data_IF_001187181509
#
_entry.id   IF_001187181509
#
_cell.length_a   1.000
_cell.length_b   1.000
_cell.length_c   1.000
_cell.angle_alpha   90.00
_cell.angle_beta   90.00
_cell.angle_gamma   90.00
#
_symmetry.space_group_name_H-M   'P 1'
#
loop_
_entity.id
_entity.type
_entity.pdbx_description
1 polymer ?
#
# COMPACT_ATOMS: atom_id res chain seq x y z
N UNK A 1 -0.04 5.13 -14.07
CA UNK A 1 -1.52 4.77 -13.71
C UNK A 1 -1.70 6.33 -12.87
N UNK A 2 -1.11 6.46 -11.72
CA UNK A 2 -1.78 8.02 -11.33
C UNK A 2 -2.31 9.46 -11.89
N UNK A 3 -1.42 9.71 -12.87
CA UNK A 3 -1.82 10.55 -13.93
C UNK A 3 -3.01 10.07 -14.97
N UNK A 4 -3.21 9.11 -15.21
CA UNK A 4 -4.12 8.43 -16.12
C UNK A 4 -5.38 8.46 -15.53
N UNK A 5 -5.29 8.04 -14.01
CA UNK A 5 -6.75 7.28 -13.46
C UNK A 5 -7.14 8.08 -12.10
N UNK A 6 -6.10 8.40 -11.47
CA UNK A 6 -6.06 8.94 -9.54
C UNK A 6 -5.43 7.90 -8.95
N UNK A 7 -6.06 7.96 -7.81
CA UNK A 7 -5.44 7.05 -6.50
C UNK A 7 -6.56 6.38 -6.58
N UNK A 8 -6.35 4.99 -5.75
CA UNK A 8 -7.23 3.92 -5.10
C UNK A 8 -8.70 4.40 -5.17
N UNK A 9 -8.22 5.59 -4.01
CA UNK A 9 -9.52 5.63 -3.32
C UNK A 9 -10.95 6.63 -4.19
N UNK A 10 -10.08 7.34 -5.08
CA UNK A 10 -10.95 7.96 -6.62
C UNK A 10 -12.15 6.37 -6.99
N UNK A 11 -11.71 5.38 -6.63
CA UNK A 11 -12.50 4.39 -7.78
C UNK A 11 -13.06 3.62 -6.30
N UNK A 12 -13.32 3.75 -5.06
CA UNK A 12 -13.74 2.98 -4.46
C UNK A 12 -15.48 3.21 -4.50
N UNK A 13 -16.05 2.08 -4.76
CA UNK A 13 -17.74 1.63 -4.88
C UNK A 13 -18.34 1.70 -3.29
N UNK A 14 -17.83 0.64 -2.78
CA UNK A 14 -18.35 0.47 -1.79
C UNK A 14 -17.57 -0.26 -0.79
N UNK A 15 -17.28 -0.75 0.53
CA UNK A 15 -16.51 -0.77 1.46
C UNK A 15 -17.43 -1.44 2.66
N UNK A 16 -16.90 -2.47 3.80
CA UNK A 16 -17.62 -2.87 4.79
C UNK A 16 -16.71 -2.46 5.89
N UNK A 17 -17.22 -1.72 6.58
CA UNK A 17 -16.57 -1.15 7.99
C UNK A 17 -17.29 -1.53 9.18
N UNK A 18 -16.62 -1.93 10.33
CA UNK A 18 -17.08 -2.06 11.31
C UNK A 18 -16.62 -0.82 12.36
N UNK A 19 -17.90 -0.43 13.21
CA UNK A 19 -17.61 1.19 13.94
C UNK A 19 -17.53 0.57 15.51
N UNK A 20 -17.67 1.53 16.56
CA UNK A 20 -17.06 1.32 18.01
C UNK A 20 -18.15 1.01 18.67
N UNK A 21 -19.40 0.62 18.21
CA UNK A 21 -20.17 0.22 18.65
C UNK A 21 -20.65 -1.46 18.39
N UNK A 22 -19.37 -1.92 17.29
CA UNK A 22 -19.39 -2.89 16.66
C UNK A 22 -20.26 -3.70 15.05
N UNK A 23 -20.87 -2.16 14.82
CA UNK A 23 -21.98 -2.60 13.71
C UNK A 23 -21.06 -2.54 12.50
N UNK A 24 -21.79 -3.90 11.74
CA UNK A 24 -21.29 -3.78 10.38
C UNK A 24 -21.87 -2.81 9.20
N UNK A 25 -21.24 -1.96 8.83
CA UNK A 25 -22.20 -0.87 7.83
C UNK A 25 -21.24 -1.51 6.33
N UNK A 26 -21.91 -1.10 5.19
CA UNK A 26 -21.56 -0.86 4.08
C UNK A 26 -22.35 1.10 3.63
N UNK A 27 -21.92 0.88 2.17
CA UNK A 27 -22.12 2.18 1.39
C UNK A 27 -23.08 2.74 1.74
N UNK A 28 -24.39 1.88 1.61
CA UNK A 28 -25.76 2.77 2.14
C UNK A 28 -25.74 2.67 3.49
N UNK A 29 -25.40 1.94 4.52
CA UNK A 29 -25.66 2.15 5.68
C UNK A 29 -24.97 3.23 7.02
N UNK A 30 -23.63 3.35 6.29
CA UNK A 30 -22.65 4.07 7.13
C UNK A 30 -23.07 5.74 6.73
N UNK A 31 -23.29 6.20 5.57
CA UNK A 31 -23.91 7.46 5.09
C UNK A 31 -22.14 8.07 4.53
N UNK A 32 -22.83 9.33 3.63
CA UNK A 32 -21.95 10.02 2.91
C UNK A 32 -20.48 10.56 3.61
N UNK A 33 -20.69 10.79 5.07
CA UNK A 33 -19.79 12.05 5.80
C UNK A 33 -18.97 10.38 5.80
N UNK A 34 -18.94 9.35 6.59
CA UNK A 34 -17.93 8.05 6.79
C UNK A 34 -17.60 7.46 5.37
N UNK A 35 -18.46 7.26 4.31
CA UNK A 35 -17.62 7.01 2.76
C UNK A 35 -16.72 7.77 2.25
N UNK A 36 -17.00 8.93 2.41
CA UNK A 36 -15.82 10.82 2.43
C UNK A 36 -14.67 10.34 3.17
N UNK A 37 -15.32 9.99 4.77
CA UNK A 37 -13.61 9.85 5.57
C UNK A 37 -13.18 9.43 5.34
N UNK A 38 -13.81 7.37 4.90
CA UNK A 38 -12.42 6.19 4.66
C UNK A 38 -11.94 6.33 3.75
N UNK A 39 -12.46 7.29 2.33
CA UNK A 39 -11.58 7.44 1.19
C UNK A 39 -10.09 8.13 1.17
N UNK A 40 -9.58 8.56 2.22
CA UNK A 40 -8.32 9.03 2.41
C UNK A 40 -8.21 9.87 3.92
N UNK A 41 -9.03 9.81 4.88
CA UNK A 41 -8.69 10.42 6.02
C UNK A 41 -8.31 8.94 7.19
N UNK A 42 -7.88 7.97 6.83
CA UNK A 42 -6.77 7.03 7.00
C UNK A 42 -7.57 5.89 8.50
N UNK A 43 -8.36 5.30 7.23
CA UNK A 43 -9.83 4.58 7.36
C UNK A 43 -9.63 3.87 9.26
N UNK A 44 -8.26 3.74 9.91
CA UNK A 44 -8.83 3.52 11.11
C UNK A 44 -8.76 4.30 11.99
N UNK A 45 -9.12 5.68 11.86
CA UNK A 45 -9.56 6.69 12.21
C UNK A 45 -10.86 6.30 12.86
N UNK A 46 -12.08 5.36 11.69
CA UNK A 46 -12.61 5.42 12.34
C UNK A 46 -13.64 3.90 12.42
N UNK A 47 -13.03 2.96 11.91
CA UNK A 47 -13.83 1.78 12.21
C UNK A 47 -12.26 0.85 11.54
N UNK A 48 -12.75 -0.30 11.60
CA UNK A 48 -12.40 -1.40 10.80
C UNK A 48 -12.74 -1.89 9.17
N UNK A 49 -11.96 -1.43 8.73
CA UNK A 49 -12.26 -1.58 7.59
C UNK A 49 -12.27 -3.23 6.70
N UNK A 50 -13.13 -4.30 6.91
CA UNK A 50 -12.87 -5.69 6.61
C UNK A 50 -13.08 -6.01 5.11
N UNK A 51 -13.71 -4.81 4.06
CA UNK A 51 -13.32 -5.12 2.92
C UNK A 51 -13.70 -3.91 2.09
N UNK A 52 -13.12 -3.97 0.82
CA UNK A 52 -13.69 -2.45 -0.44
C UNK A 52 -14.07 -3.36 -1.52
N UNK A 53 -14.62 -2.92 -2.05
CA UNK A 53 -15.01 -2.83 -3.62
C UNK A 53 -14.57 -1.80 -4.52
N UNK A 54 -13.74 -1.88 -5.41
CA UNK A 54 -13.00 -1.19 -6.18
C UNK A 54 -13.55 -1.69 -7.49
N UNK A 55 -13.14 -0.96 -8.34
CA UNK A 55 -13.39 -1.23 -10.07
C UNK A 55 -11.81 -1.94 -10.23
N UNK A 56 -11.80 -2.77 -10.73
CA UNK A 56 -10.64 -3.33 -10.90
C UNK A 56 -10.25 -4.44 -12.39
N UNK A 57 -9.21 -4.48 -13.07
CA UNK A 57 -9.02 -4.75 -14.47
C UNK A 57 -8.17 -5.91 -14.30
N UNK A 58 -8.17 -7.17 -14.81
CA UNK A 58 -7.96 -8.48 -14.87
C UNK A 58 -7.19 -9.30 -15.66
N UNK A 59 -6.29 -10.35 -15.56
CA UNK A 59 -6.20 -11.37 -14.74
C UNK A 59 -5.67 -12.62 -14.89
N UNK A 60 -3.72 -12.87 -14.81
CA UNK A 60 -3.30 -14.14 -15.30
C UNK A 60 -3.24 -15.44 -14.27
N UNK A 61 -3.10 -16.63 -14.62
CA UNK A 61 -2.64 -17.88 -13.92
C UNK A 61 -1.97 -18.93 -14.95
N UNK A 62 -0.32 -20.14 -14.65
CA UNK A 62 -0.57 -21.40 -15.44
C UNK A 62 0.36 -21.71 -15.05
N UNK A 63 0.97 -22.87 -14.99
CA UNK A 63 1.00 -23.89 -14.34
C UNK A 63 2.65 -24.88 -14.50
N UNK A 64 3.53 -24.85 -13.57
CA UNK A 64 5.28 -25.43 -13.43
C UNK A 64 5.97 -26.32 -14.00
N UNK A 65 5.20 -27.58 -14.01
CA UNK A 65 5.87 -28.78 -14.28
C UNK A 65 6.92 -28.72 -15.74
N UNK A 66 6.06 -28.51 -17.00
CA UNK A 66 6.46 -28.32 -17.46
C UNK A 66 7.97 -27.32 -17.97
N UNK A 67 8.16 -26.22 -16.86
CA UNK A 67 9.37 -25.13 -17.16
C UNK A 67 10.69 -26.34 -17.00
N UNK A 68 10.73 -27.55 -16.05
CA UNK A 68 12.01 -27.87 -15.17
C UNK A 68 12.31 -28.94 -16.33
N UNK A 69 11.22 -29.73 -17.30
CA UNK A 69 11.81 -30.36 -18.69
C UNK A 69 12.34 -29.61 -19.52
N UNK A 70 12.18 -28.37 -20.17
CA UNK A 70 12.73 -27.52 -20.90
C UNK A 70 13.57 -27.06 -20.42
N UNK A 71 14.05 -26.85 -19.10
CA UNK A 71 15.14 -26.22 -18.83
C UNK A 71 16.30 -27.05 -19.05
N UNK A 72 16.47 -28.21 -18.56
CA UNK A 72 17.50 -28.91 -19.15
C UNK A 72 18.17 -29.21 -20.16
N UNK A 73 17.54 -29.19 -21.35
CA UNK A 73 17.51 -29.25 -23.02
C UNK A 73 18.64 -27.70 -22.88
N UNK A 74 17.91 -26.72 -22.26
CA UNK A 74 18.40 -25.47 -23.10
C UNK A 74 19.61 -24.70 -21.91
N UNK A 75 19.26 -24.67 -21.42
CA UNK A 75 19.99 -23.88 -20.04
C UNK A 75 21.59 -23.80 -20.33
N UNK A 76 22.39 -24.73 -21.02
CA UNK A 76 23.75 -24.77 -21.38
C UNK A 76 23.92 -23.87 -22.75
N UNK A 77 22.99 -23.70 -23.40
CA UNK A 77 22.49 -22.82 -25.22
C UNK A 77 22.19 -21.46 -25.24
N UNK A 78 21.53 -20.79 -24.00
CA UNK A 78 20.90 -19.91 -24.06
C UNK A 78 22.00 -18.74 -24.57
N UNK A 79 23.16 -18.29 -23.46
CA UNK A 79 24.05 -17.42 -23.72
C UNK A 79 25.34 -17.79 -22.79
N UNK A 80 26.46 -17.45 -23.67
CA UNK A 80 27.45 -17.37 -23.03
C UNK A 80 27.69 -16.87 -21.48
N UNK A 81 27.57 -15.86 -21.44
CA UNK A 81 27.50 -15.11 -20.03
C UNK A 81 26.31 -15.43 -18.95
N UNK A 82 25.81 -16.01 -19.32
CA UNK A 82 24.38 -16.49 -18.74
C UNK A 82 24.50 -18.02 -17.99
N UNK A 83 24.82 -17.69 -16.42
CA UNK A 83 24.82 -19.55 -15.43
C UNK A 83 23.24 -18.87 -15.22
N UNK A 84 22.60 -20.42 -15.52
CA UNK A 84 21.00 -20.50 -14.26
C UNK A 84 21.01 -22.04 -14.36
N UNK A 85 21.01 -22.40 -12.78
CA UNK A 85 21.05 -23.40 -11.75
C UNK A 85 19.58 -23.60 -11.21
N UNK A 86 18.44 -24.96 -11.84
CA UNK A 86 17.45 -25.31 -11.02
C UNK A 86 18.19 -26.31 -9.55
N UNK A 87 17.16 -25.71 -8.59
CA UNK A 87 17.22 -26.38 -7.26
C UNK A 87 16.08 -27.22 -7.45
N UNK A 88 16.01 -28.21 -7.06
CA UNK A 88 15.23 -29.24 -6.90
C UNK A 88 15.00 -29.83 -5.70
N UNK A 89 13.67 -29.48 -4.83
CA UNK A 89 13.34 -29.47 -3.37
C UNK A 89 12.17 -30.33 -3.33
N UNK A 90 12.00 -31.73 -2.35
CA UNK A 90 10.78 -31.86 -1.95
C UNK A 90 9.88 -31.05 -1.64
N UNK A 91 8.38 -30.49 -2.06
CA UNK A 91 7.57 -29.86 -1.03
C UNK A 91 6.32 -30.36 -0.18
N UNK A 92 5.98 -31.84 -1.18
CA UNK A 92 5.29 -32.92 -0.21
C UNK A 92 6.07 -33.81 -0.22
N UNK A 93 5.72 -35.28 -0.18
CA UNK A 93 5.59 -36.35 -0.57
C UNK A 93 5.48 -36.82 -2.36
N UNK A 94 4.68 -36.13 -2.35
CA UNK A 94 4.32 -36.36 -4.18
C UNK A 94 4.34 -34.65 -4.95
N UNK A 95 5.41 -33.74 -4.18
CA UNK A 95 4.81 -32.58 -4.74
C UNK A 95 6.84 -31.93 -4.91
N UNK A 96 7.37 -31.43 -6.00
CA UNK A 96 8.70 -30.71 -6.26
C UNK A 96 8.31 -29.46 -6.51
N UNK A 97 9.27 -28.19 -5.90
CA UNK A 97 9.38 -27.22 -6.04
C UNK A 97 10.63 -26.97 -6.80
N UNK A 98 10.51 -26.41 -8.10
CA UNK A 98 11.67 -25.82 -8.72
C UNK A 98 12.01 -24.44 -8.41
N UNK A 99 13.18 -23.86 -7.42
CA UNK A 99 13.88 -22.82 -7.78
C UNK A 99 14.86 -22.44 -8.81
N UNK A 100 14.73 -21.11 -9.71
CA UNK A 100 15.59 -21.34 -11.02
C UNK A 100 16.47 -19.56 -10.47
N UNK A 101 18.06 -19.76 -10.16
CA UNK A 101 18.71 -18.69 -9.76
C UNK A 101 19.52 -18.84 -10.68
N UNK A 102 20.05 -17.66 -11.02
CA UNK A 102 20.70 -16.87 -12.53
C UNK A 102 21.84 -16.06 -11.94
N UNK A 103 22.78 -16.18 -12.56
CA UNK A 103 24.14 -15.17 -12.38
C UNK A 103 24.12 -14.85 -14.00
N UNK A 104 24.48 -13.88 -14.29
CA UNK A 104 24.44 -13.00 -15.56
C UNK A 104 25.51 -11.99 -15.60
N UNK A 105 26.74 -11.91 -16.61
CA UNK A 105 27.36 -11.57 -16.29
C UNK A 105 27.37 -10.29 -17.86
N UNK A 106 26.63 -9.67 -17.40
CA UNK A 106 26.08 -8.42 -18.00
C UNK A 106 25.23 -7.21 -17.66
N UNK A 107 24.23 -6.71 -17.47
CA UNK A 107 22.81 -6.10 -17.40
C UNK A 107 21.74 -6.52 -17.30
N UNK A 108 21.08 -5.89 -16.17
CA UNK A 108 19.23 -6.38 -15.61
C UNK A 108 18.68 -6.16 -17.20
N UNK A 109 18.73 -5.76 -17.71
CA UNK A 109 17.85 -5.69 -19.10
C UNK A 109 18.73 -6.69 -20.24
N UNK A 110 19.63 -7.18 -20.51
CA UNK A 110 20.20 -7.96 -20.98
C UNK A 110 19.62 -9.33 -20.59
N UNK A 111 20.31 -9.69 -19.19
CA UNK A 111 19.48 -11.07 -18.62
C UNK A 111 17.65 -11.34 -19.12
N UNK A 112 16.80 -9.88 -18.81
CA UNK A 112 15.37 -9.97 -19.26
C UNK A 112 15.55 -10.81 -20.67
N UNK A 113 16.06 -9.91 -21.47
CA UNK A 113 16.23 -9.51 -23.26
C UNK A 113 16.26 -11.77 -23.56
N UNK A 114 18.01 -12.41 -23.29
CA UNK A 114 18.02 -13.37 -23.12
C UNK A 114 17.05 -14.24 -22.81
N UNK A 115 16.51 -14.28 -21.41
CA UNK A 115 15.79 -15.04 -20.73
C UNK A 115 14.48 -14.93 -21.21
N UNK A 116 13.99 -13.85 -22.00
CA UNK A 116 12.43 -13.69 -22.12
C UNK A 116 12.43 -14.42 -24.34
N UNK A 117 14.01 -14.55 -25.12
CA UNK A 117 13.80 -14.85 -25.81
C UNK A 117 14.07 -16.54 -25.36
N UNK A 118 14.87 -17.30 -25.18
CA UNK A 118 15.10 -18.30 -24.50
C UNK A 118 14.05 -19.55 -23.95
N UNK A 119 13.71 -18.58 -22.76
CA UNK A 119 12.74 -19.21 -21.56
C UNK A 119 11.70 -18.26 -21.06
N UNK A 120 10.93 -17.94 -21.70
CA UNK A 120 10.17 -16.61 -21.23
C UNK A 120 8.73 -17.41 -20.43
N UNK A 121 8.99 -18.60 -20.51
CA UNK A 121 7.62 -19.41 -19.28
C UNK A 121 8.73 -19.48 -18.21
N UNK A 122 9.60 -19.06 -17.56
CA UNK A 122 10.63 -19.12 -16.22
C UNK A 122 9.87 -17.77 -15.50
N UNK A 123 9.05 -16.80 -16.63
CA UNK A 123 8.47 -15.88 -15.83
C UNK A 123 9.85 -14.57 -15.05
N UNK A 124 10.83 -14.65 -15.25
CA UNK A 124 11.61 -13.66 -14.76
C UNK A 124 11.14 -12.45 -14.86
N UNK A 125 11.48 -11.86 -13.04
CA UNK A 125 11.36 -10.31 -12.89
C UNK A 125 12.32 -9.62 -12.17
N UNK A 126 12.71 -8.83 -12.20
CA UNK A 126 13.96 -7.91 -11.42
C UNK A 126 13.30 -7.40 -9.98
N UNK A 127 13.99 -7.71 -8.47
CA UNK A 127 13.67 -7.40 -7.46
C UNK A 127 14.37 -7.16 -6.55
N UNK A 128 14.50 -6.42 -5.54
CA UNK A 128 15.47 -6.06 -4.57
C UNK A 128 16.27 -4.55 -5.33
N UNK A 129 15.48 -3.51 -4.53
CA UNK A 129 15.69 -2.34 -4.48
C UNK A 129 15.33 -1.75 -2.98
N UNK A 130 15.73 -0.97 -2.05
CA UNK A 130 15.30 0.38 -1.77
C UNK A 130 15.35 1.36 -3.21
N UNK A 131 13.62 1.45 -2.88
CA UNK A 131 13.35 2.63 -4.22
C UNK A 131 12.83 3.75 -3.88
N UNK A 132 13.79 4.76 -4.62
CA UNK A 132 12.95 6.05 -4.63
C UNK A 132 11.88 6.08 -5.91
N UNK A 133 10.69 6.21 -5.00
CA UNK A 133 9.32 6.03 -6.33
C UNK A 133 9.27 8.26 -6.78
N UNK A 134 9.29 7.91 -7.35
CA UNK A 134 8.87 9.83 -7.89
C UNK A 134 7.86 9.08 -8.81
N UNK A 135 6.35 9.63 -8.36
CA UNK A 135 5.14 9.55 -8.83
C UNK A 135 4.68 11.04 -8.76
N UNK A 136 4.60 11.36 -10.43
CA UNK A 136 4.23 12.75 -11.04
C UNK A 136 2.62 12.64 -11.10
N UNK A 137 2.45 13.72 -10.73
CA UNK A 137 1.21 14.08 -10.10
C UNK A 137 0.53 15.21 -11.15
N UNK A 138 -0.46 15.59 -11.44
CA UNK A 138 -0.96 16.19 -12.74
C UNK A 138 -1.99 15.08 -13.44
N UNK A 139 -1.55 15.67 -14.74
CA UNK A 139 -3.55 14.80 -15.28
C UNK A 139 -4.68 14.94 -14.27
N UNK A 140 -5.40 13.46 -14.80
CA UNK A 140 -6.55 13.66 -13.43
C UNK A 140 -6.11 13.91 -12.65
N UNK A 141 -5.01 13.91 -11.69
CA UNK A 141 -4.67 14.24 -10.43
C UNK A 141 -4.98 15.48 -9.97
N UNK A 142 -4.88 16.23 -11.41
CA UNK A 142 -4.88 17.98 -11.42
C UNK A 142 -6.60 18.24 -11.47
N UNK A 143 -7.26 17.59 -12.08
CA UNK A 143 -8.81 17.78 -12.53
C UNK A 143 -9.52 17.33 -11.42
N UNK A 144 -9.09 16.58 -10.16
CA UNK A 144 -10.06 16.06 -9.07
C UNK A 144 -9.80 17.41 -7.89
N UNK A 145 -11.33 17.74 -7.46
CA UNK A 145 -10.95 19.01 -6.31
C UNK A 145 -10.30 18.51 -4.86
N UNK A 146 -9.33 18.88 -4.35
CA UNK A 146 -8.75 18.62 -3.27
C UNK A 146 -10.28 18.15 -2.13
N UNK A 147 -11.35 18.30 -2.37
CA UNK A 147 -12.17 18.33 -0.96
C UNK A 147 -13.05 17.15 -1.67
N UNK A 148 -12.89 16.29 -2.74
CA UNK A 148 -13.73 14.99 -3.31
C UNK A 148 -13.04 14.38 -2.85
N UNK A 149 -12.44 14.20 -1.77
CA UNK A 149 -11.40 12.70 -0.82
C UNK A 149 -10.77 13.91 0.54
N UNK A 150 -10.63 13.06 1.58
CA UNK A 150 -10.07 13.65 2.80
C UNK A 150 -8.56 14.02 2.16
N UNK A 151 -7.68 13.05 1.41
CA UNK A 151 -6.45 13.57 0.96
C UNK A 151 -6.38 14.85 0.05
N UNK A 152 -5.62 15.76 0.30
CA UNK A 152 -5.82 17.34 -0.43
C UNK A 152 -5.06 17.30 -1.57
N UNK A 153 -3.96 16.29 -1.71
CA UNK A 153 -2.95 17.05 -2.44
C UNK A 153 -3.49 16.09 -4.27
N UNK A 154 -3.61 17.46 -4.82
CA UNK A 154 -4.08 17.13 -6.06
C UNK A 154 -3.57 18.22 -7.04
N UNK A 155 -4.16 19.06 -7.75
CA UNK A 155 -3.68 20.45 -7.99
C UNK A 155 -2.53 21.32 -7.92
N UNK A 156 -1.30 21.77 -7.96
CA UNK A 156 -0.61 22.28 -7.64
C UNK A 156 0.55 21.51 -6.90
N UNK A 157 0.28 19.96 -6.77
CA UNK A 157 1.29 19.12 -6.46
C UNK A 157 1.93 18.39 -7.78
N UNK A 158 3.63 18.75 -7.74
CA UNK A 158 3.94 18.23 -9.09
C UNK A 158 4.59 16.64 -8.76
N UNK A 159 5.14 15.98 -7.64
CA UNK A 159 5.27 14.83 -7.24
C UNK A 159 5.02 13.98 -6.06
N UNK A 160 4.54 12.84 -5.77
CA UNK A 160 4.73 12.08 -4.70
C UNK A 160 5.88 11.59 -4.48
N UNK A 161 6.32 11.92 -3.54
CA UNK A 161 7.78 10.82 -3.50
C UNK A 161 7.74 9.80 -2.54
N UNK A 162 7.61 8.36 -2.24
CA UNK A 162 7.89 7.65 -1.83
C UNK A 162 9.09 6.80 -2.11
N UNK A 163 9.25 6.36 -0.28
CA UNK A 163 10.53 5.44 -0.23
C UNK A 163 10.37 3.94 0.20
N UNK A 164 10.55 3.06 -0.56
CA UNK A 164 9.79 1.96 -0.16
C UNK A 164 11.54 1.10 -0.32
N UNK A 165 11.51 0.03 0.81
CA UNK A 165 12.28 -1.27 1.20
C UNK A 165 11.44 -2.49 1.12
N UNK A 166 11.63 -3.42 0.19
CA UNK A 166 10.78 -4.49 0.15
C UNK A 166 11.92 -5.61 0.76
N UNK A 167 11.49 -6.28 1.58
CA UNK A 167 12.56 -7.96 2.00
C UNK A 167 11.60 -8.96 2.13
N UNK A 168 12.82 -9.80 1.88
CA UNK A 168 11.57 -11.38 1.67
C UNK A 168 12.14 -12.10 2.90
N UNK A 169 12.71 -11.52 3.82
CA UNK A 169 13.20 -12.25 5.32
C UNK A 169 11.46 -11.89 5.96
N UNK A 170 11.21 -13.42 6.64
CA UNK A 170 10.82 -13.37 7.90
C UNK A 170 11.16 -13.32 9.13
N UNK A 171 11.05 -12.65 10.18
CA UNK A 171 11.13 -12.49 11.19
C UNK A 171 10.85 -11.68 11.93
N UNK A 172 10.52 -11.40 13.10
CA UNK A 172 10.41 -10.10 14.17
C UNK A 172 11.51 -9.00 14.37
N UNK A 173 12.69 -9.57 14.56
CA UNK A 173 14.38 -9.03 14.49
C UNK A 173 14.23 -7.94 13.12
N UNK A 174 14.30 -8.82 11.76
CA UNK A 174 14.52 -8.40 10.50
C UNK A 174 13.61 -7.01 10.32
N UNK A 175 11.84 -7.52 10.79
CA UNK A 175 10.92 -6.27 10.47
C UNK A 175 11.73 -5.40 11.53
N UNK A 176 12.22 -5.31 12.66
CA UNK A 176 12.37 -4.48 13.66
C UNK A 176 13.50 -3.60 12.91
N UNK A 177 14.06 -4.07 12.41
CA UNK A 177 15.19 -3.59 12.22
C UNK A 177 15.27 -3.10 10.78
N UNK A 178 14.15 -3.28 9.73
CA UNK A 178 13.97 -2.46 8.82
C UNK A 178 12.95 -1.22 9.47
N UNK A 179 11.89 -1.24 10.01
CA UNK A 179 11.22 -0.61 11.12
C UNK A 179 11.88 0.57 11.29
N UNK A 180 12.86 -0.17 12.43
CA UNK A 180 13.85 1.07 13.32
C UNK A 180 14.23 2.05 12.62
N UNK A 181 14.42 1.59 11.03
CA UNK A 181 15.40 2.35 10.27
C UNK A 181 14.79 3.20 9.35
N UNK A 182 13.62 2.59 8.76
CA UNK A 182 12.64 3.60 8.40
C UNK A 182 11.52 4.21 8.85
N UNK A 183 11.10 4.06 10.45
CA UNK A 183 10.32 5.05 11.06
C UNK A 183 9.24 6.36 10.66
N UNK A 184 9.84 6.67 9.83
CA UNK A 184 9.53 7.43 8.24
C UNK A 184 8.12 6.99 7.24
N UNK A 185 7.47 5.59 7.80
CA UNK A 185 6.46 5.53 7.22
C UNK A 185 5.56 6.20 7.38
N UNK A 186 5.32 6.80 8.54
CA UNK A 186 4.26 7.97 9.20
C UNK A 186 5.25 9.00 9.18
N UNK A 187 4.44 10.24 8.83
CA UNK A 187 5.09 11.97 8.84
C UNK A 187 4.85 12.33 9.90
N UNK A 188 5.57 11.83 11.22
CA UNK A 188 5.93 11.64 12.30
C UNK A 188 6.37 13.26 12.52
N UNK A 189 7.36 13.52 11.95
CA UNK A 189 7.87 15.09 11.72
C UNK A 189 7.06 16.02 11.64
N UNK A 190 5.78 15.81 11.01
CA UNK A 190 4.93 17.25 11.10
C UNK A 190 4.18 17.46 12.30
N UNK A 191 4.42 15.95 13.33
CA UNK A 191 3.79 16.03 14.77
C UNK A 191 3.15 14.69 15.24
N UNK A 192 2.86 13.66 15.61
CA UNK A 192 2.19 13.19 16.52
C UNK A 192 1.12 13.58 17.81
N UNK A 193 -0.30 13.23 17.94
CA UNK A 193 -0.81 12.98 19.34
C UNK A 193 -0.48 12.45 20.77
N UNK A 194 -0.34 12.82 21.53
CA UNK A 194 0.90 12.31 22.83
C UNK A 194 -0.18 11.27 23.48
N UNK A 195 0.18 10.75 24.50
CA UNK A 195 -0.06 9.61 24.97
C UNK A 195 -1.77 10.13 25.54
N UNK A 196 -2.73 9.25 25.46
CA UNK A 196 -4.02 9.25 25.69
C UNK A 196 -5.39 9.52 24.70
N UNK A 197 -5.63 11.18 24.80
CA UNK A 197 -6.52 11.28 24.29
C UNK A 197 -5.93 12.78 23.61
N UNK A 198 -5.38 12.87 22.10
CA UNK A 198 -4.92 14.18 21.94
C UNK A 198 -6.04 15.38 21.88
N UNK A 199 -5.73 16.59 22.55
CA UNK A 199 -7.03 17.83 22.23
C UNK A 199 -6.92 17.37 20.60
N UNK A 200 -7.89 18.63 20.20
CA UNK A 200 -7.84 19.01 18.94
C UNK A 200 -7.22 20.26 18.53
N UNK A 201 -6.57 21.05 19.86
CA UNK A 201 -5.53 22.01 19.46
C UNK A 201 -4.24 21.09 18.91
N UNK A 202 -3.95 19.84 19.81
CA UNK A 202 -2.78 19.09 19.49
C UNK A 202 -2.13 18.15 17.73
N UNK A 203 -4.12 18.02 17.97
CA UNK A 203 -4.20 16.89 17.12
C UNK A 203 -4.11 17.69 15.51
N UNK A 204 -4.33 19.37 14.94
CA UNK A 204 -4.48 19.95 14.18
C UNK A 204 -3.01 20.84 14.19
N UNK A 205 -2.08 20.79 14.78
CA UNK A 205 -0.70 20.73 14.52
C UNK A 205 -0.03 19.78 13.25
N UNK A 206 -0.24 18.51 13.12
CA UNK A 206 -0.18 17.89 12.04
C UNK A 206 -1.18 17.53 11.30
N UNK A 207 -2.61 17.25 11.96
CA UNK A 207 -3.52 17.43 10.44
C UNK A 207 -4.05 18.03 10.05
N UNK A 208 -3.18 19.75 9.75
CA UNK A 208 -3.84 20.56 9.09
C UNK A 208 -2.59 21.00 8.28
N UNK A 209 -1.40 20.22 8.02
CA UNK A 209 -0.28 20.23 7.21
C UNK A 209 -0.39 18.97 6.46
N UNK A 210 -0.97 17.83 7.08
CA UNK A 210 -1.64 16.70 6.07
C UNK A 210 -2.85 16.82 5.37
N UNK A 211 -4.16 17.05 6.25
CA UNK A 211 -5.56 17.51 5.31
C UNK A 211 -5.64 18.48 4.58
N UNK A 212 -4.39 19.69 5.07
CA UNK A 212 -5.12 20.80 4.52
C UNK A 212 -6.83 21.46 5.40
N UNK A 213 -7.60 21.78 4.90
CA UNK A 213 -8.45 22.52 4.51
C UNK A 213 -9.89 21.47 5.16
N UNK A 214 -9.13 19.77 4.78
CA UNK A 214 -10.05 18.70 5.16
C UNK A 214 -10.25 18.22 6.71
N UNK A 215 -9.20 18.78 7.65
CA UNK A 215 -8.99 18.55 8.44
C UNK A 215 -10.38 18.45 9.70
N UNK A 216 -10.93 19.61 9.50
CA UNK A 216 -11.96 20.41 10.16
C UNK A 216 -13.16 19.28 9.87
N UNK A 217 -13.68 18.75 8.34
CA UNK A 217 -14.46 17.98 8.11
C UNK A 217 -14.11 16.25 8.71
N UNK A 218 -12.67 15.83 8.43
CA UNK A 218 -12.57 14.97 9.49
C UNK A 218 -12.75 14.90 10.94
N UNK A 219 -12.16 15.58 11.34
CA UNK A 219 -13.25 15.87 12.87
C UNK A 219 -14.59 16.09 13.41
N UNK A 220 -15.16 16.75 12.59
CA UNK A 220 -16.86 16.19 12.08
C UNK A 220 -17.29 15.22 12.27
N UNK A 221 -16.80 14.36 10.89
CA UNK A 221 -17.11 12.41 10.60
C UNK A 221 -16.97 12.11 11.91
N UNK A 222 -15.55 12.38 12.48
CA UNK A 222 -14.81 11.33 13.81
C UNK A 222 -15.77 11.71 15.15
N UNK A 223 -16.55 12.81 15.39
CA UNK A 223 -16.96 13.50 16.19
C UNK A 223 -18.39 13.17 16.29
N UNK A 224 -19.51 12.55 14.95
CA UNK A 224 -20.59 11.97 15.12
C UNK A 224 -20.74 9.98 15.00
N UNK A 225 -19.35 9.71 14.01
CA UNK A 225 -19.48 7.97 14.17
C UNK A 225 -18.70 7.17 15.34
N UNK A 226 -17.48 8.08 15.91
CA UNK A 226 -16.65 7.59 17.29
C UNK A 226 -16.59 8.53 18.17
N UNK A 227 -18.11 8.71 19.41
CA UNK A 227 -18.03 10.53 19.95
C UNK A 227 -16.48 9.81 21.38
N UNK A 228 -16.89 8.44 21.72
CA UNK A 228 -15.86 8.04 22.85
C UNK A 228 -14.28 7.99 22.15
N UNK A 229 -14.01 8.45 21.22
CA UNK A 229 -12.83 8.15 20.34
C UNK A 229 -12.49 6.76 20.51
N UNK A 230 -13.08 6.07 20.30
CA UNK A 230 -12.12 4.75 20.79
C UNK A 230 -11.01 4.41 19.37
N UNK A 231 -11.61 4.28 18.64
CA UNK A 231 -10.48 4.02 17.62
C UNK A 231 -9.31 5.37 17.53
N UNK A 232 -8.26 5.21 18.32
CA UNK A 232 -7.45 5.72 18.06
C UNK A 232 -5.39 5.16 18.24
N UNK A 233 -4.99 6.13 17.70
CA UNK A 233 -3.61 6.22 17.55
C UNK A 233 -2.67 7.41 17.32
N UNK A 234 -1.63 7.24 17.25
CA UNK A 234 0.03 8.37 17.14
C UNK A 234 -0.79 9.77 16.36
N UNK A 235 -1.30 8.98 15.15
CA UNK A 235 -1.93 10.33 14.15
C UNK A 235 -3.75 9.78 13.74
N UNK A 236 -4.38 9.72 15.29
CA UNK A 236 -5.51 9.42 14.88
C UNK A 236 -6.54 10.64 14.37
N UNK A 237 -7.44 10.56 13.71
CA UNK A 237 -8.27 12.24 13.81
C UNK A 237 -9.06 12.04 14.89
N UNK A 238 -8.88 13.26 16.20
CA UNK A 238 -9.62 13.24 17.37
C UNK A 238 -11.30 13.67 17.14
N UNK A 239 -12.14 13.21 18.24
CA UNK A 239 -13.41 13.62 18.41
C UNK A 239 -13.16 14.89 19.35
N UNK A 240 -13.99 15.58 19.32
CA UNK A 240 -14.13 16.64 20.10
C UNK A 240 -15.19 17.05 21.32
N UNK A 241 -15.76 15.42 21.35
CA UNK A 241 -15.92 14.99 22.68
C UNK A 241 -14.99 14.72 23.72
N UNK A 242 -13.89 14.63 23.50
CA UNK A 242 -13.02 14.09 24.76
C UNK A 242 -12.56 15.20 25.76
N UNK A 243 -13.62 15.93 25.85
CA UNK A 243 -13.10 17.36 27.02
C UNK A 243 -13.83 17.16 28.42
N UNK A 244 -14.27 16.02 28.38
CA UNK A 244 -15.22 15.70 29.04
C UNK A 244 -15.83 14.29 29.94
N UNK A 245 -14.38 14.01 30.68
CA UNK A 245 -13.71 12.70 31.75
C UNK A 245 -13.13 13.52 32.72
N UNK A 246 -13.64 14.25 33.58
CA UNK A 246 -12.99 14.16 35.28
C UNK A 246 -12.72 13.18 36.34
#
# INVERSE_FOLDING_TARGET
MIISFGLLVDHVLDALIVDSEGRVLNRTTMGEDLFWAIRGGGGASFGVIVSWKIINEKTLKKGASGLVYQWQYVADKIHDGLFIRVILSPLTRKTIRAKFHVLFLGNAQELLYVMNQSSPQLGLVAEQKACFHFNPYGGKMGEISEFETPFPHRAGNIYEIQYSVSWNEEGEDVANQYLSSYLNCRDVDIGVDGPGNATYAQASVWGRKYFNRNFDSLVQVKTKVDPSNFFRYEQSIASLASVHSI
#
